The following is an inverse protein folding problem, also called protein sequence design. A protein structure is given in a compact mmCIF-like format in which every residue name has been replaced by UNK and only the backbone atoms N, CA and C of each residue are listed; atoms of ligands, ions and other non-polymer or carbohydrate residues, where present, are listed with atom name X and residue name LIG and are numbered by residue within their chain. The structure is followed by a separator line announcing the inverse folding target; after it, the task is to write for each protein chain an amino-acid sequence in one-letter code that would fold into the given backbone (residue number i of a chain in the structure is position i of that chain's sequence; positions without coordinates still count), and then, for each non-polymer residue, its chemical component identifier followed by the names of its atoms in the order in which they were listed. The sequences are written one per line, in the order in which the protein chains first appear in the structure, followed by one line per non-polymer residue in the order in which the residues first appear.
data_IF_663251990241
#
_entry.id   IF_663251990241
#
_cell.length_a   1.000
_cell.length_b   1.000
_cell.length_c   1.000
_cell.angle_alpha   90.00
_cell.angle_beta   90.00
_cell.angle_gamma   90.00
#
_symmetry.space_group_name_H-M   'P 1'
#
loop_
_entity.id
_entity.type
_entity.pdbx_description
1 polymer ?
#
# COMPACT_ATOMS: atom_id res chain seq x y z
N UNK A 1 -0.67 24.63 16.99
CA UNK A 1 -0.74 23.80 15.35
C UNK A 1 -1.61 23.01 15.51
N UNK A 2 -2.67 22.33 15.16
CA UNK A 2 -3.69 21.55 14.80
C UNK A 2 -2.54 20.04 14.24
N UNK A 3 -2.42 19.22 14.92
CA UNK A 3 -1.75 17.99 14.69
C UNK A 3 -2.89 17.25 13.48
N UNK A 4 -3.13 18.02 12.42
CA UNK A 4 -3.85 16.76 11.64
C UNK A 4 -3.42 15.36 11.27
N UNK A 5 -3.78 14.90 12.01
CA UNK A 5 -3.62 13.32 12.33
C UNK A 5 -3.54 12.56 10.99
N UNK A 6 -2.53 12.48 10.52
CA UNK A 6 -1.98 12.23 8.80
C UNK A 6 -2.13 10.51 8.67
N UNK A 7 -3.36 10.72 7.87
CA UNK A 7 -3.49 9.37 7.00
C UNK A 7 -2.27 8.20 6.95
N UNK A 8 -2.38 7.21 7.69
CA UNK A 8 -1.79 5.84 7.69
C UNK A 8 -2.00 4.99 6.93
N UNK A 9 -1.70 4.87 5.67
CA UNK A 9 -1.78 3.97 4.50
C UNK A 9 -0.55 2.38 4.74
N UNK A 10 -1.04 1.73 4.42
CA UNK A 10 -0.29 0.34 4.25
C UNK A 10 -0.96 -0.27 2.69
N UNK A 11 0.15 -0.24 1.79
CA UNK A 11 0.44 -0.60 0.61
C UNK A 11 0.92 -2.09 0.51
N UNK A 12 0.47 -2.92 -0.25
CA UNK A 12 0.69 -4.32 -0.44
C UNK A 12 0.71 -4.93 -1.81
N UNK A 13 2.17 -5.54 -2.30
CA UNK A 13 1.56 -6.02 -3.22
C UNK A 13 2.05 -7.93 -3.12
N UNK A 14 1.02 -8.59 -3.48
CA UNK A 14 0.84 -10.03 -3.49
C UNK A 14 1.37 -10.68 -4.86
N UNK A 15 2.44 -11.51 -4.83
CA UNK A 15 2.60 -12.24 -5.64
C UNK A 15 1.79 -13.84 -5.45
N UNK A 16 2.20 -14.25 -4.33
CA UNK A 16 1.86 -15.42 -3.39
C UNK A 16 1.23 -15.67 -1.98
N UNK A 17 0.78 -16.10 -1.03
CA UNK A 17 0.36 -16.20 0.33
C UNK A 17 2.05 -16.03 0.60
N UNK A 18 3.05 -16.70 0.70
CA UNK A 18 4.48 -16.26 0.92
C UNK A 18 4.80 -15.24 0.51
N UNK A 19 5.13 -14.75 -0.77
CA UNK A 19 5.96 -13.93 -1.49
C UNK A 19 4.49 -12.75 -1.28
N UNK A 20 5.04 -11.55 -0.28
CA UNK A 20 4.40 -10.39 -0.37
C UNK A 20 5.10 -9.30 0.29
N UNK A 21 5.47 -7.98 -0.64
CA UNK A 21 5.81 -6.75 -0.28
C UNK A 21 4.81 -5.76 0.16
N UNK A 22 5.42 -4.85 1.43
CA UNK A 22 4.44 -4.27 2.01
C UNK A 22 4.97 -2.95 2.70
N UNK A 23 4.55 -1.94 2.48
CA UNK A 23 5.28 -0.97 3.00
C UNK A 23 3.95 0.24 3.44
N UNK A 24 4.47 0.74 4.92
CA UNK A 24 3.49 1.80 5.58
C UNK A 24 3.92 3.06 5.04
N UNK A 25 2.86 3.96 4.78
CA UNK A 25 3.64 4.93 4.00
C UNK A 25 2.54 5.82 4.94
N UNK A 26 2.28 7.24 4.63
CA UNK A 26 1.33 8.31 4.94
C UNK A 26 0.56 9.04 3.98
N UNK A 27 -0.06 10.03 3.51
CA UNK A 27 -1.11 10.34 2.62
C UNK A 27 -0.48 10.92 1.73
N UNK A 28 0.59 11.40 1.74
CA UNK A 28 1.73 12.33 0.73
C UNK A 28 2.56 11.45 0.40
N UNK A 29 3.30 10.30 0.72
CA UNK A 29 3.54 9.20 0.26
C UNK A 29 2.73 8.01 -0.88
N UNK A 30 1.40 8.56 -0.49
CA UNK A 30 0.91 7.53 -0.79
C UNK A 30 0.68 7.00 -1.67
N UNK A 31 1.01 8.22 -3.53
CA UNK A 31 0.88 7.59 -4.73
C UNK A 31 2.54 7.52 -5.05
N UNK A 32 3.05 7.72 -4.21
CA UNK A 32 4.70 7.36 -4.97
C UNK A 32 4.87 5.76 -4.44
N UNK A 33 4.05 5.66 -3.31
CA UNK A 33 4.89 4.40 -2.22
C UNK A 33 4.03 3.17 -3.75
N UNK A 34 2.41 3.54 -4.36
CA UNK A 34 2.17 2.81 -5.37
C UNK A 34 2.94 2.73 -6.59
N UNK A 35 3.33 4.05 -6.89
CA UNK A 35 4.18 3.67 -7.96
C UNK A 35 5.54 2.53 -7.71
N UNK A 36 6.17 2.60 -6.71
CA UNK A 36 7.19 1.64 -6.12
C UNK A 36 6.58 0.28 -6.75
N UNK A 37 5.21 0.22 -6.19
CA UNK A 37 5.02 -1.08 -5.83
C UNK A 37 4.47 -1.64 -7.43
N UNK A 38 3.95 -0.85 -8.43
CA UNK A 38 3.79 -0.97 -9.55
C UNK A 38 4.80 -1.42 -10.20
N UNK A 39 6.33 -0.82 -9.88
CA UNK A 39 7.21 -0.94 -10.44
C UNK A 39 7.98 -2.20 -10.38
N UNK A 40 8.07 -3.14 -8.77
CA UNK A 40 8.12 -4.14 -8.16
C UNK A 40 7.14 -5.69 -8.70
N UNK A 41 5.97 -4.97 -9.41
CA UNK A 41 4.92 -5.92 -9.68
C UNK A 41 5.16 -6.15 -11.43
N UNK A 42 5.73 -5.08 -12.19
CA UNK A 42 5.87 -4.77 -13.19
C UNK A 42 7.33 -6.36 -13.41
N UNK A 43 8.21 -5.85 -12.77
CA UNK A 43 9.66 -6.93 -12.81
C UNK A 43 9.34 -8.36 -12.57
N UNK A 44 8.02 -8.94 -11.64
CA UNK A 44 7.64 -9.76 -11.04
C UNK A 44 6.78 -10.65 -12.09
N UNK A 45 5.83 -9.37 -13.60
CA UNK A 45 4.55 -10.03 -13.99
C UNK A 45 3.54 -10.05 -13.68
N UNK A 46 3.70 -10.90 -12.42
CA UNK A 46 2.44 -11.65 -11.70
C UNK A 46 1.79 -11.11 -10.33
N UNK A 47 0.43 -10.81 -9.77
CA UNK A 47 0.22 -10.62 -8.56
C UNK A 47 -0.65 -9.14 -8.40
N UNK A 48 -1.20 -9.02 -7.74
CA UNK A 48 -2.38 -7.68 -7.16
C UNK A 48 -1.45 -7.11 -6.11
N UNK A 49 -1.91 -5.91 -6.41
CA UNK A 49 -1.05 -4.21 -5.58
C UNK A 49 -2.78 -4.01 -5.14
N UNK A 50 -2.74 -3.51 -3.60
CA UNK A 50 -3.55 -2.91 -2.61
C UNK A 50 -3.17 -1.97 -2.00
N UNK A 51 -3.80 -1.44 -1.67
CA UNK A 51 -3.73 -0.37 -0.43
C UNK A 51 -4.80 -0.64 0.93
N UNK A 52 -4.69 0.12 1.73
CA UNK A 52 -5.79 0.24 2.63
C UNK A 52 -5.07 1.67 3.66
N UNK A 53 -6.01 1.89 4.42
CA UNK A 53 -5.89 2.81 5.61
C UNK A 53 -5.29 1.88 7.23
N UNK A 54 -4.73 2.62 8.14
CA UNK A 54 -4.25 1.52 9.05
C UNK A 54 -3.83 2.70 10.18
N UNK A 55 -4.51 2.50 11.60
CA UNK A 55 -4.89 1.45 12.39
C UNK A 55 -6.13 1.23 12.51
N UNK A 56 -7.00 1.24 11.77
CA UNK A 56 -8.55 0.83 11.62
C UNK A 56 -9.27 -0.34 11.10
N UNK A 57 -9.83 -1.12 12.42
CA UNK A 57 -10.63 -2.36 12.16
C UNK A 57 -11.22 -2.44 11.13
N UNK A 58 -11.71 -1.97 10.04
CA UNK A 58 -12.41 -2.13 8.68
C UNK A 58 -11.34 -1.26 7.51
N UNK A 59 -9.87 -2.32 7.47
CA UNK A 59 -9.41 -1.16 5.98
C UNK A 59 -10.07 -2.02 4.96
N UNK A 60 -10.98 -1.20 4.30
CA UNK A 60 -11.13 -1.86 2.99
C UNK A 60 -9.65 -2.06 1.90
N UNK A 61 -9.62 -2.94 1.08
CA UNK A 61 -8.31 -2.86 0.25
C UNK A 61 -9.46 -2.52 -0.84
N UNK A 62 -8.09 -1.02 -1.22
CA UNK A 62 -8.43 -0.44 -3.01
C UNK A 62 -7.28 -1.09 -3.68
N UNK A 63 -7.44 -1.81 -4.88
CA UNK A 63 -6.56 -2.41 -5.34
C UNK A 63 -6.47 -1.17 -6.36
N UNK A 64 -5.26 -1.20 -7.06
CA UNK A 64 -4.68 -0.10 -8.04
C UNK A 64 -3.33 -0.62 -8.97
#
# INVERSE_FOLDING_TARGET
MEIYEMNKYRAEFRRNSKDYFRKDCNENQLEETKQLIKEIKNEEETGKCYYRRFPLGKSKKIYF
#
